data_IF_922587906401
#
_entry.id   IF_922587906401
#
_cell.length_a   1.000
_cell.length_b   1.000
_cell.length_c   1.000
_cell.angle_alpha   90.00
_cell.angle_beta   90.00
_cell.angle_gamma   90.00
#
_symmetry.space_group_name_H-M   'P 1'
#
loop_
_entity.id
_entity.type
_entity.pdbx_description
1 polymer ?
#
# COMPACT_ATOMS: atom_id res chain seq x y z
N UNK A 1 -11.64 12.21 2.68
CA UNK A 1 -11.71 12.26 1.26
C UNK A 1 -12.28 13.67 0.93
N UNK A 2 -12.24 14.80 0.88
CA UNK A 2 -12.50 15.63 -0.15
C UNK A 2 -13.66 15.21 -1.09
N UNK A 3 -13.07 14.93 -2.10
CA UNK A 3 -13.41 14.19 -3.58
C UNK A 3 -14.59 13.28 -3.35
N UNK A 4 -14.39 12.32 -2.18
CA UNK A 4 -15.44 11.25 -2.05
C UNK A 4 -16.51 12.25 -2.00
N UNK A 5 -16.64 12.71 -0.51
CA UNK A 5 -17.70 13.57 0.20
C UNK A 5 -18.21 14.27 -1.04
N UNK A 6 -17.95 15.04 -1.82
CA UNK A 6 -18.33 15.46 -3.23
C UNK A 6 -19.18 15.07 -3.81
N UNK A 7 -18.45 13.75 -3.76
CA UNK A 7 -19.14 12.52 -4.92
C UNK A 7 -20.26 11.69 -4.21
N UNK A 8 -20.15 11.92 -3.13
CA UNK A 8 -21.38 10.87 -2.76
C UNK A 8 -22.16 12.01 -1.92
N UNK A 9 -22.25 13.05 -2.40
CA UNK A 9 -23.33 14.56 -1.93
C UNK A 9 -24.17 14.50 -2.71
N UNK A 10 -23.75 14.12 -4.60
CA UNK A 10 -24.81 14.65 -5.65
C UNK A 10 -23.94 15.57 -6.10
N UNK A 11 -23.26 16.31 -5.81
CA UNK A 11 -23.12 18.16 -6.21
C UNK A 11 -22.10 17.92 -7.37
N UNK A 12 -21.37 16.76 -7.75
CA UNK A 12 -21.13 16.92 -9.31
C UNK A 12 -21.54 17.01 -10.27
N UNK A 13 -23.00 15.72 -10.10
CA UNK A 13 -23.53 15.79 -11.02
C UNK A 13 -24.67 16.79 -11.35
N UNK A 14 -25.04 17.69 -10.13
CA UNK A 14 -26.02 18.71 -10.11
C UNK A 14 -25.40 19.80 -11.09
N UNK A 15 -24.03 20.14 -11.04
CA UNK A 15 -23.48 20.88 -11.63
C UNK A 15 -22.56 20.44 -12.58
N UNK A 16 -22.93 18.72 -13.10
CA UNK A 16 -22.22 18.64 -14.38
C UNK A 16 -20.62 18.32 -14.56
N UNK A 17 -20.07 17.87 -13.39
CA UNK A 17 -18.67 18.58 -13.37
C UNK A 17 -18.22 16.90 -13.11
N UNK A 18 -17.11 16.53 -13.98
CA UNK A 18 -16.61 15.47 -13.75
C UNK A 18 -15.41 15.33 -13.04
N UNK A 19 -15.18 14.28 -12.05
CA UNK A 19 -13.58 14.30 -11.60
C UNK A 19 -12.68 13.57 -12.39
N UNK A 20 -11.64 14.26 -12.26
CA UNK A 20 -10.49 14.11 -13.35
C UNK A 20 -9.35 13.39 -12.52
N UNK A 21 -8.24 12.19 -13.03
CA UNK A 21 -7.52 11.65 -12.38
C UNK A 21 -7.70 10.47 -11.95
N UNK A 22 -8.61 10.26 -10.53
CA UNK A 22 -9.24 8.61 -10.35
C UNK A 22 -10.45 9.38 -9.91
N UNK A 23 -11.50 8.47 -10.02
CA UNK A 23 -12.96 8.10 -9.76
C UNK A 23 -12.95 7.69 -8.76
N UNK A 24 -14.26 7.56 -8.08
CA UNK A 24 -14.37 7.40 -6.61
C UNK A 24 -14.28 5.97 -6.12
N UNK A 25 -14.61 5.35 -7.10
CA UNK A 25 -14.70 3.94 -7.50
C UNK A 25 -12.77 3.34 -7.50
N UNK A 26 -12.45 4.07 -7.95
CA UNK A 26 -11.14 4.09 -7.90
C UNK A 26 -10.00 4.42 -7.37
N UNK A 27 -10.61 5.84 -6.32
CA UNK A 27 -10.00 6.03 -4.85
C UNK A 27 -10.14 4.98 -4.19
N UNK A 28 -11.25 4.52 -4.01
CA UNK A 28 -11.78 3.35 -2.72
C UNK A 28 -11.20 2.70 -2.78
N UNK A 29 -10.63 2.10 -4.11
CA UNK A 29 -10.40 0.95 -4.13
C UNK A 29 -8.61 0.79 -3.81
N UNK A 30 -8.42 1.91 -4.36
CA UNK A 30 -6.99 2.65 -4.11
C UNK A 30 -6.80 2.69 -2.36
N UNK A 31 -7.40 3.41 -1.74
CA UNK A 31 -7.36 3.84 -0.33
C UNK A 31 -7.84 3.10 0.75
N UNK A 32 -8.65 2.05 0.33
CA UNK A 32 -9.00 0.91 1.26
C UNK A 32 -7.94 -0.47 1.41
N UNK A 33 -7.93 -0.76 2.25
CA UNK A 33 -6.66 -2.08 2.10
C UNK A 33 -7.68 -3.30 1.94
N UNK A 34 -8.22 -3.24 2.54
CA UNK A 34 -8.75 -4.72 1.57
C UNK A 34 -9.25 -4.44 0.27
N UNK A 35 -10.10 -3.52 0.00
CA UNK A 35 -10.23 -3.71 -1.45
C UNK A 35 -8.75 -3.31 -2.05
N UNK A 36 -8.05 -2.94 -2.07
CA UNK A 36 -6.88 -3.02 -2.69
C UNK A 36 -6.22 -4.24 -2.79
N UNK A 37 -6.20 -4.92 -1.57
CA UNK A 37 -5.51 -6.73 -1.45
C UNK A 37 -6.36 -7.39 -1.92
N UNK A 38 -7.78 -7.58 -2.19
CA UNK A 38 -8.61 -8.13 -2.91
C UNK A 38 -8.02 -7.73 -4.62
N UNK A 39 -8.19 -6.59 -5.04
CA UNK A 39 -7.72 -6.29 -6.28
C UNK A 39 -6.49 -6.69 -6.70
N UNK A 40 -5.33 -6.55 -5.76
CA UNK A 40 -3.87 -6.62 -6.74
C UNK A 40 -4.06 -9.04 -6.51
N UNK A 41 -4.52 -9.54 -5.73
CA UNK A 41 -4.81 -10.71 -5.93
C UNK A 41 -5.55 -11.31 -7.32
N UNK A 42 -6.69 -10.19 -7.31
CA UNK A 42 -7.27 -10.69 -8.75
C UNK A 42 -6.22 -10.74 -9.85
N UNK A 43 -5.87 -9.24 -10.27
CA UNK A 43 -4.72 -9.82 -11.19
C UNK A 43 -3.42 -10.63 -10.72
N UNK A 44 -3.17 -11.63 -10.09
CA UNK A 44 -1.96 -12.31 -9.71
C UNK A 44 -0.78 -11.68 -8.98
N UNK A 45 -1.12 -10.71 -8.36
CA UNK A 45 0.20 -9.77 -7.36
C UNK A 45 0.08 -10.35 -6.05
N UNK A 46 1.60 -10.29 -5.38
CA UNK A 46 1.36 -10.39 -4.19
C UNK A 46 1.17 -9.15 -3.05
N UNK A 47 0.33 -9.18 -1.88
CA UNK A 47 1.01 -8.18 -1.05
C UNK A 47 1.46 -8.90 0.43
N UNK A 48 1.76 -7.94 1.17
CA UNK A 48 2.22 -8.61 2.44
C UNK A 48 0.74 -9.00 2.88
N UNK A 49 1.31 -10.16 3.83
CA UNK A 49 0.39 -11.03 4.40
C UNK A 49 -0.13 -10.52 5.61
N UNK A 50 -1.78 -10.50 5.39
CA UNK A 50 -2.27 -9.62 6.53
C UNK A 50 -3.49 -10.49 7.48
N UNK A 51 -3.88 -9.82 8.34
CA UNK A 51 -4.66 -10.18 8.72
C UNK A 51 -5.91 -9.33 9.85
N UNK A 52 -6.58 -9.13 10.02
CA UNK A 52 -7.93 -8.74 11.44
C UNK A 52 -7.86 -9.22 12.15
N UNK A 53 -8.11 -8.46 13.63
CA UNK A 53 -8.50 -9.27 14.71
C UNK A 53 -8.90 -7.86 15.60
N UNK A 54 -9.84 -9.16 16.21
CA UNK A 54 -10.56 -7.87 17.67
C UNK A 54 -10.32 -8.68 18.74
N UNK A 55 -9.23 -9.46 18.54
CA UNK A 55 -9.08 -10.39 20.15
C UNK A 55 -7.48 -10.86 20.41
N UNK A 56 -7.00 -9.93 21.45
CA UNK A 56 -5.76 -11.28 21.91
C UNK A 56 -5.60 -12.52 21.32
N UNK A 57 -6.77 -13.52 21.64
CA UNK A 57 -6.57 -15.24 21.50
C UNK A 57 -6.56 -15.44 19.80
N UNK A 58 -7.41 -14.64 19.09
CA UNK A 58 -7.81 -14.74 17.66
C UNK A 58 -6.29 -14.08 17.11
N UNK A 59 -5.69 -13.31 17.33
CA UNK A 59 -4.19 -12.30 16.86
C UNK A 59 -3.27 -13.63 16.95
N UNK A 60 -3.22 -14.43 18.11
CA UNK A 60 -2.35 -15.19 18.38
C UNK A 60 -2.54 -16.78 17.24
N UNK A 61 -3.59 -16.90 17.58
CA UNK A 61 -4.24 -18.32 16.81
C UNK A 61 -3.96 -18.13 14.85
N UNK A 62 -3.97 -16.52 14.63
CA UNK A 62 -3.07 -16.51 13.22
C UNK A 62 -2.00 -16.31 13.00
N UNK A 63 -1.41 -15.80 14.08
CA UNK A 63 0.19 -15.58 14.31
C UNK A 63 0.83 -16.30 12.84
N UNK A 64 0.61 -17.49 13.56
CA UNK A 64 1.51 -18.56 12.58
C UNK A 64 1.69 -18.64 11.11
N UNK A 65 0.45 -17.91 10.86
CA UNK A 65 0.05 -18.35 9.21
C UNK A 65 0.86 -17.00 8.45
N UNK A 66 0.98 -16.19 9.33
CA UNK A 66 2.58 -14.93 8.68
C UNK A 66 3.46 -15.05 9.25
N UNK A 67 3.47 -15.46 10.22
CA UNK A 67 5.01 -15.54 10.60
C UNK A 67 5.83 -14.31 11.42
N UNK A 68 6.84 -14.00 12.40
CA UNK A 68 7.27 -12.79 12.97
C UNK A 68 8.54 -12.67 12.11
N UNK A 69 8.78 -11.42 11.92
CA UNK A 69 8.17 -9.99 12.60
C UNK A 69 7.01 -9.63 11.50
N UNK A 70 6.40 -8.62 11.99
CA UNK A 70 4.89 -8.30 11.83
C UNK A 70 5.16 -7.10 12.60
N UNK A 71 4.24 -6.18 11.45
CA UNK A 71 3.65 -4.71 12.06
C UNK A 71 2.10 -5.24 12.38
N UNK A 72 2.09 -3.99 13.70
CA UNK A 72 0.15 -4.08 14.05
C UNK A 72 0.02 -2.98 13.98
N UNK A 73 -1.25 -2.59 13.25
CA UNK A 73 -1.43 -0.98 13.48
C UNK A 73 -3.06 -1.15 13.93
N UNK A 74 -3.34 -0.22 15.14
CA UNK A 74 -4.74 -0.57 15.56
C UNK A 74 -5.67 0.63 14.16
N UNK A 75 -7.06 0.18 14.20
CA UNK A 75 -7.38 0.39 13.40
C UNK A 75 -7.98 1.82 14.01
N UNK A 76 -8.10 3.15 12.68
CA UNK A 76 -9.21 4.57 13.33
C UNK A 76 -8.19 5.17 14.41
N UNK A 77 -7.20 4.65 14.34
CA UNK A 77 -6.01 5.50 15.69
C UNK A 77 -5.20 6.87 14.75
N UNK A 78 -5.23 8.06 15.32
CA UNK A 78 -4.26 9.11 14.97
C UNK A 78 -2.44 8.51 15.30
N UNK A 79 -1.65 9.03 13.87
CA UNK A 79 -0.37 9.43 14.48
C UNK A 79 0.03 7.92 14.79
N UNK A 80 -0.32 6.50 14.50
CA UNK A 80 0.40 5.51 14.88
C UNK A 80 0.05 4.84 16.07
N UNK A 81 -0.80 5.91 16.91
CA UNK A 81 -0.79 5.53 18.51
C UNK A 81 -0.99 3.78 18.48
N UNK A 82 -0.27 3.28 19.76
CA UNK A 82 -0.71 1.60 19.90
C UNK A 82 -0.15 0.74 19.07
N UNK A 83 0.15 0.96 17.79
CA UNK A 83 1.11 0.39 16.75
C UNK A 83 2.50 0.09 17.12
N UNK A 84 2.78 -0.73 16.47
CA UNK A 84 4.34 -1.10 16.46
C UNK A 84 4.56 -2.54 15.74
N UNK A 85 6.17 -2.66 15.47
CA UNK A 85 6.33 -3.64 15.00
C UNK A 85 6.75 -5.00 16.44
N UNK A 86 6.33 -5.68 16.19
CA UNK A 86 6.87 -7.10 16.80
C UNK A 86 7.99 -8.07 16.26
N UNK A 87 8.97 -8.49 16.74
CA UNK A 87 9.94 -9.38 16.36
C UNK A 87 9.58 -10.63 17.33
N UNK A 88 9.54 -10.31 18.24
CA UNK A 88 9.14 -12.12 19.18
C UNK A 88 7.78 -11.72 19.56
N UNK A 89 7.64 -13.20 20.03
CA UNK A 89 5.96 -13.30 20.65
C UNK A 89 5.23 -12.29 21.82
N UNK A 90 6.40 -12.38 22.63
CA UNK A 90 6.19 -11.13 23.68
C UNK A 90 6.00 -9.92 23.38
N UNK A 91 6.74 -9.37 22.48
CA UNK A 91 6.50 -7.70 21.96
C UNK A 91 4.84 -8.26 21.22
N UNK A 92 4.86 -9.22 20.43
CA UNK A 92 3.30 -8.94 19.95
C UNK A 92 2.67 -9.28 20.87
N UNK A 93 2.47 -9.89 21.89
CA UNK A 93 1.22 -9.62 22.90
C UNK A 93 1.15 -8.50 23.04
N UNK A 94 2.40 -7.96 23.90
CA UNK A 94 2.19 -6.77 24.38
C UNK A 94 1.41 -5.18 23.26
N UNK A 95 2.27 -5.51 22.15
CA UNK A 95 1.72 -4.44 21.28
C UNK A 95 0.47 -4.88 20.66
N UNK A 96 -0.53 -6.23 20.60
CA UNK A 96 -1.18 -6.34 20.29
C UNK A 96 -2.86 -6.13 21.23
N UNK A 97 -2.32 -6.68 22.55
CA UNK A 97 -3.28 -5.81 23.30
C UNK A 97 -3.52 -3.94 23.70
N UNK A 98 -2.06 -3.57 23.68
CA UNK A 98 -2.60 -2.13 23.44
C UNK A 98 -3.16 -1.46 22.49
N UNK A 99 -2.65 -2.20 21.11
CA UNK A 99 -4.04 -1.54 19.88
C UNK A 99 -5.04 -1.74 19.94
N UNK A 100 -5.62 -3.05 20.50
CA UNK A 100 -6.96 -3.39 20.67
C UNK A 100 -7.35 -2.21 21.80
N UNK A 101 -6.50 -1.86 22.76
CA UNK A 101 -7.35 -0.79 23.68
C UNK A 101 -7.53 -0.12 23.49
N UNK A 102 -6.31 0.60 22.43
CA UNK A 102 -6.20 1.91 21.63
C UNK A 102 -7.10 2.28 20.32
N UNK A 103 -7.58 1.22 20.00
CA UNK A 103 -8.83 1.23 18.56
C UNK A 103 -10.16 1.78 19.41
N UNK A 104 -10.71 2.80 18.57
CA UNK A 104 -12.67 2.85 19.33
C UNK A 104 -12.73 1.79 18.58
N UNK A 105 -12.43 0.73 17.60
CA UNK A 105 -13.34 -0.40 17.62
C UNK A 105 -12.72 -2.13 17.84
N UNK A 106 -12.15 -1.80 18.96
CA UNK A 106 -11.05 -3.22 19.69
C UNK A 106 -10.28 -3.99 18.23
N UNK A 107 -10.08 -3.27 17.80
CA UNK A 107 -9.61 -3.77 16.01
C UNK A 107 -8.11 -3.52 15.96
N UNK A 108 -7.36 -4.57 15.45
CA UNK A 108 -6.11 -4.49 14.93
C UNK A 108 -5.86 -5.05 13.84
N UNK A 109 -5.09 -4.45 12.66
CA UNK A 109 -4.31 -4.80 11.25
C UNK A 109 -3.13 -5.86 12.06
N UNK A 110 -2.81 -6.75 11.82
CA UNK A 110 -2.04 -7.45 11.94
C UNK A 110 -1.20 -7.99 10.54
N UNK A 111 0.17 -6.95 10.23
CA UNK A 111 0.91 -7.74 8.32
C UNK A 111 2.38 -8.25 8.79
N UNK A 112 2.77 -8.52 7.84
CA UNK A 112 3.85 -9.44 7.65
C UNK A 112 4.42 -8.01 7.26
N UNK A 113 5.90 -7.84 8.34
CA UNK A 113 7.01 -7.09 8.21
C UNK A 113 7.79 -7.27 6.97
N UNK A 114 7.71 -6.30 5.98
CA UNK A 114 8.92 -6.48 4.97
C UNK A 114 9.98 -5.38 5.22
N UNK A 115 10.33 -4.87 6.70
CA UNK A 115 11.55 -3.86 6.69
C UNK A 115 12.53 -4.64 6.08
N UNK A 116 13.54 -3.47 6.00
CA UNK A 116 14.98 -4.22 5.35
C UNK A 116 14.81 -4.64 4.19
N UNK A 117 13.44 -4.76 3.63
CA UNK A 117 13.34 -4.77 2.21
C UNK A 117 13.96 -3.67 0.92
N UNK A 118 14.20 -3.94 -0.07
CA UNK A 118 14.54 -2.72 -1.07
C UNK A 118 12.98 -1.81 -1.24
N UNK A 119 13.27 -0.35 -0.87
CA UNK A 119 12.19 0.16 -1.62
C UNK A 119 12.34 0.57 -2.70
N UNK A 120 10.98 0.30 -3.79
CA UNK A 120 10.72 1.17 -5.28
C UNK A 120 9.44 1.73 -5.36
N UNK A 121 9.79 2.62 -6.34
CA UNK A 121 8.09 3.63 -6.49
C UNK A 121 8.40 3.24 -7.85
N UNK A 122 7.23 3.59 -8.35
CA UNK A 122 7.14 3.55 -10.00
C UNK A 122 5.77 4.76 -10.15
N UNK A 123 6.58 6.13 -11.16
CA UNK A 123 5.65 6.90 -11.19
C UNK A 123 5.01 6.43 -12.97
N UNK A 124 3.88 6.32 -13.00
CA UNK A 124 2.96 5.94 -14.10
C UNK A 124 1.95 6.87 -14.52
N UNK A 125 1.49 7.17 -16.13
CA UNK A 125 0.25 7.84 -16.41
C UNK A 125 -0.43 7.06 -17.28
N UNK A 126 -1.55 7.18 -17.13
CA UNK A 126 -2.60 6.53 -17.87
C UNK A 126 -3.58 6.95 -18.50
N UNK A 127 -3.89 7.16 -19.65
CA UNK A 127 -5.07 7.78 -20.30
C UNK A 127 -6.60 6.73 -20.72
N UNK A 128 -7.78 7.73 -20.91
CA UNK A 128 -8.70 7.06 -20.90
C UNK A 128 -8.54 5.76 -22.53
N UNK A 129 -7.61 6.34 -23.29
CA UNK A 129 -7.35 5.72 -24.39
C UNK A 129 -6.26 3.81 -24.42
N UNK A 130 -6.23 3.81 -23.20
CA UNK A 130 -5.09 3.06 -22.06
C UNK A 130 -3.71 2.82 -22.42
N UNK A 131 -3.54 4.23 -22.94
CA UNK A 131 -2.09 4.57 -23.32
C UNK A 131 -1.09 4.65 -21.59
N UNK A 132 -0.42 3.97 -21.17
CA UNK A 132 0.07 3.55 -20.35
C UNK A 132 1.35 3.97 -20.39
N UNK A 133 2.06 4.97 -19.58
CA UNK A 133 3.57 5.41 -19.54
C UNK A 133 4.07 5.11 -17.98
N UNK A 134 5.71 4.58 -17.83
CA UNK A 134 6.12 4.87 -17.31
C UNK A 134 7.32 5.98 -16.95
N UNK A 135 7.00 7.00 -15.95
CA UNK A 135 7.54 8.65 -16.39
C UNK A 135 9.07 8.23 -15.51
N UNK A 136 9.04 7.43 -14.82
CA UNK A 136 10.51 7.00 -13.78
C UNK A 136 10.12 6.09 -12.74
N UNK A 137 11.48 5.78 -12.63
CA UNK A 137 11.42 4.48 -11.46
C UNK A 137 12.45 5.07 -10.51
N UNK A 138 11.67 5.08 -9.40
CA UNK A 138 12.08 5.77 -7.78
C UNK A 138 12.80 4.46 -7.06
N UNK A 139 14.08 4.80 -6.01
CA UNK A 139 14.29 3.81 -5.44
C UNK A 139 15.02 4.82 -3.90
N UNK A 140 14.68 4.43 -3.04
CA UNK A 140 14.93 4.54 -1.64
C UNK A 140 16.06 3.96 -1.18
N UNK A 141 17.02 4.39 -0.95
CA UNK A 141 18.07 4.43 -0.41
C UNK A 141 18.23 3.70 0.47
N UNK A 142 17.55 3.88 1.91
CA UNK A 142 17.43 3.52 2.84
C UNK A 142 16.13 2.58 2.76
N UNK A 143 16.35 1.08 3.47
CA UNK A 143 15.50 -0.28 3.11
C UNK A 143 14.19 0.15 4.04
N UNK A 144 13.16 -0.63 3.46
CA UNK A 144 11.67 -0.45 3.67
C UNK A 144 11.95 -0.81 5.77
N UNK A 145 10.95 0.40 5.76
CA UNK A 145 10.64 0.84 7.42
C UNK A 145 11.46 2.49 7.80
N UNK A 146 12.06 2.40 7.23
CA UNK A 146 12.40 4.43 6.76
C UNK A 146 11.83 4.81 6.02
N UNK A 147 10.90 6.22 6.69
CA UNK A 147 10.01 7.02 6.18
C UNK A 147 10.33 7.61 4.84
N UNK A 148 9.82 7.52 3.64
CA UNK A 148 10.24 8.06 2.33
C UNK A 148 10.62 9.61 2.13
N UNK A 149 10.08 10.37 3.61
CA UNK A 149 10.60 11.73 3.29
C UNK A 149 11.51 11.89 4.19
N UNK A 150 12.41 10.97 4.43
CA UNK A 150 13.30 11.01 5.43
C UNK A 150 14.73 10.12 4.92
N UNK A 151 14.35 9.36 3.47
CA UNK A 151 15.34 8.64 2.85
C UNK A 151 15.85 9.24 2.16
N UNK A 152 16.97 9.27 1.10
CA UNK A 152 17.57 9.55 -0.33
C UNK A 152 16.99 8.67 -0.96
N UNK A 153 16.21 9.55 -2.43
CA UNK A 153 15.31 9.46 -3.28
C UNK A 153 16.15 9.35 -4.30
N UNK A 154 16.27 8.40 -5.57
CA UNK A 154 16.95 8.56 -6.29
C UNK A 154 16.17 8.17 -7.57
N UNK A 155 15.90 8.70 -8.70
CA UNK A 155 15.50 8.45 -9.64
C UNK A 155 16.42 8.67 -10.94
N UNK A 156 16.51 7.48 -12.62
CA UNK A 156 15.61 6.99 -12.21
C UNK A 156 16.64 5.74 -11.04
N UNK A 157 16.18 4.54 -10.68
CA UNK A 157 16.55 3.50 -9.74
C UNK A 157 17.61 3.10 -9.97
N UNK A 158 18.41 3.06 -9.71
CA UNK A 158 20.15 2.37 -9.71
C UNK A 158 20.31 0.81 -9.79
N UNK A 159 20.05 0.22 -8.99
CA UNK A 159 20.14 -1.14 -8.57
C UNK A 159 19.00 -2.20 -9.08
N UNK A 160 18.25 -1.95 -9.50
CA UNK A 160 17.09 -2.70 -10.46
C UNK A 160 17.84 -3.37 -11.58
N UNK A 161 17.80 -5.11 -11.86
CA UNK A 161 17.99 -5.44 -12.84
C UNK A 161 16.73 -5.00 -13.76
N UNK A 162 17.23 -5.13 -15.18
CA UNK A 162 16.29 -5.10 -16.21
C UNK A 162 15.00 -6.14 -16.23
N UNK A 163 15.03 -7.42 -15.91
CA UNK A 163 14.18 -8.46 -15.31
C UNK A 163 13.22 -7.91 -14.30
N UNK A 164 13.97 -6.76 -13.36
CA UNK A 164 13.12 -6.67 -12.42
C UNK A 164 12.51 -5.37 -12.60
N UNK A 165 13.05 -4.72 -13.27
CA UNK A 165 12.45 -3.73 -14.16
C UNK A 165 10.87 -3.48 -14.78
N UNK A 166 10.90 -4.36 -15.78
CA UNK A 166 9.83 -4.89 -16.32
C UNK A 166 8.94 -5.92 -15.43
N UNK A 167 9.37 -6.43 -14.11
CA UNK A 167 8.67 -6.81 -13.80
C UNK A 167 7.10 -5.63 -12.55
N UNK A 168 8.34 -4.95 -12.28
CA UNK A 168 7.56 -3.51 -11.20
C UNK A 168 6.29 -3.12 -12.84
N UNK A 169 7.48 -2.59 -14.32
CA UNK A 169 6.50 -1.94 -15.19
C UNK A 169 5.46 -2.81 -15.35
N UNK A 170 5.30 -3.48 -15.56
CA UNK A 170 4.06 -4.39 -15.98
C UNK A 170 2.82 -4.64 -14.49
N UNK A 171 3.75 -5.17 -13.42
CA UNK A 171 2.39 -4.97 -12.74
C UNK A 171 1.92 -3.37 -11.81
N UNK A 172 2.78 -2.82 -12.37
CA UNK A 172 2.27 -0.69 -12.19
C UNK A 172 1.04 -0.64 -13.42
N UNK A 173 1.48 -1.38 -15.01
CA UNK A 173 0.38 -1.14 -15.83
C UNK A 173 -0.83 -1.39 -15.47
N UNK A 174 -1.04 -2.90 -15.04
CA UNK A 174 -1.97 -4.22 -14.22
C UNK A 174 -2.26 -3.39 -13.24
N UNK A 175 -2.13 -2.61 -12.13
CA UNK A 175 -2.39 -2.23 -10.85
C UNK A 175 -3.39 -1.09 -11.43
N UNK A 176 -2.94 0.12 -12.98
CA UNK A 176 -3.61 1.04 -12.89
C UNK A 176 -4.99 0.71 -13.51
N UNK A 177 -4.86 -0.06 -14.41
CA UNK A 177 -6.13 -0.80 -14.90
C UNK A 177 -7.08 -1.71 -14.27
N UNK A 178 -6.47 -2.30 -13.25
CA UNK A 178 -7.39 -2.80 -12.01
C UNK A 178 -7.71 -2.13 -11.16
N UNK A 179 -7.28 -0.61 -10.58
CA UNK A 179 -7.62 0.20 -10.03
C UNK A 179 -8.97 1.52 -10.86
N UNK A 180 -8.65 1.25 -11.89
CA UNK A 180 -9.45 1.97 -12.77
C UNK A 180 -8.97 3.64 -12.73
N UNK A 181 -7.71 3.79 -12.46
CA UNK A 181 -7.10 5.01 -12.93
C UNK A 181 -6.72 4.95 -14.56
N UNK A 182 -7.91 6.39 -15.50
CA UNK A 182 -7.58 6.27 -16.62
C UNK A 182 -7.32 7.85 -17.01
N UNK A 183 -7.51 8.77 -16.08
CA UNK A 183 -6.96 9.89 -17.06
C UNK A 183 -5.93 11.11 -15.86
N UNK A 184 -4.86 10.58 -15.30
CA UNK A 184 -3.79 10.88 -14.38
C UNK A 184 -2.70 9.98 -14.09
N UNK A 185 -1.68 10.77 -13.45
CA UNK A 185 -0.64 9.57 -12.69
C UNK A 185 -0.83 9.31 -12.03
N UNK A 186 -0.11 8.23 -11.20
CA UNK A 186 -0.24 7.16 -9.94
C UNK A 186 1.23 7.18 -9.77
N UNK A 187 1.71 6.85 -8.39
CA UNK A 187 2.64 6.38 -8.03
C UNK A 187 2.51 5.01 -7.20
N UNK A 188 2.89 4.01 -7.65
CA UNK A 188 3.02 2.49 -7.05
C UNK A 188 3.88 2.11 -6.21
N UNK A 189 4.02 1.36 -5.07
CA UNK A 189 5.27 1.34 -4.00
C UNK A 189 5.35 0.01 -3.81
N UNK A 190 6.68 -0.42 -3.73
CA UNK A 190 6.85 -2.00 -3.99
C UNK A 190 8.10 -2.25 -3.11
N UNK A 191 7.92 -3.06 -2.81
CA UNK A 191 8.80 -3.91 -1.96
C UNK A 191 9.86 -5.13 -2.27
N UNK A 192 11.23 -5.17 -2.25
CA UNK A 192 12.20 -6.57 -3.16
C UNK A 192 12.75 -7.16 -2.20
N UNK A 193 12.39 -8.08 -1.33
CA UNK A 193 12.94 -9.06 -0.69
C UNK A 193 15.31 -9.26 -0.85
N UNK A 194 15.69 -8.39 -0.47
CA UNK A 194 17.13 -8.74 -1.47
C UNK A 194 17.68 -10.29 -1.31
N UNK A 195 17.24 -10.77 -0.79
CA UNK A 195 17.58 -12.66 -0.20
C UNK A 195 17.53 -13.04 -1.50
N UNK A 196 15.81 -13.08 -2.05
CA UNK A 196 15.33 -14.11 -2.81
C UNK A 196 14.62 -13.21 -4.13
N UNK A 197 14.73 -12.05 -4.43
CA UNK A 197 14.01 -11.30 -5.11
C UNK A 197 12.39 -10.97 -5.15
N UNK A 198 11.41 -11.37 -4.07
CA UNK A 198 10.14 -11.48 -4.26
C UNK A 198 9.66 -10.58 -4.11
N UNK A 199 8.54 -10.13 -4.68
CA UNK A 199 8.37 -8.82 -4.76
C UNK A 199 7.14 -8.65 -4.02
N UNK A 200 6.91 -7.64 -3.34
CA UNK A 200 5.12 -7.06 -2.63
C UNK A 200 5.05 -6.02 -3.35
N UNK A 201 3.23 -5.31 -3.76
CA UNK A 201 3.13 -4.31 -3.62
C UNK A 201 2.50 -3.81 -2.60
N UNK A 202 2.79 -2.31 -2.20
CA UNK A 202 2.71 -2.11 -0.74
C UNK A 202 1.62 -1.27 -1.07
N UNK A 203 1.46 -0.49 -1.82
CA UNK A 203 0.43 0.71 -2.34
C UNK A 203 0.54 1.35 -3.44
N UNK A 204 -0.90 1.48 -3.22
CA UNK A 204 -0.88 3.01 -4.73
C UNK A 204 -1.75 4.65 -4.53
N UNK A 205 -1.02 5.15 -4.70
CA UNK A 205 -1.75 6.75 -4.77
C UNK A 205 -1.85 6.59 -5.92
N UNK A 206 -3.34 7.22 -6.17
CA UNK A 206 -3.77 7.58 -7.37
C UNK A 206 -3.87 9.55 -7.55
N UNK A 207 -2.56 9.40 -7.66
CA UNK A 207 -1.82 10.62 -7.53
C UNK A 207 -0.51 10.65 -7.72
N UNK A 208 0.01 11.68 -8.47
CA UNK A 208 1.63 11.62 -8.65
C UNK A 208 2.15 11.81 -7.27
N UNK A 209 3.70 11.39 -7.25
CA UNK A 209 4.38 11.12 -6.20
C UNK A 209 4.52 12.76 -5.82
N UNK A 210 4.68 13.11 -4.10
CA UNK A 210 5.08 14.49 -3.68
C UNK A 210 6.86 14.43 -2.98
N UNK A 211 7.37 12.95 -3.54
CA UNK A 211 8.78 12.81 -3.36
C UNK A 211 9.83 13.87 -4.29
#
# INVERSE_FOLDING_TARGET
>A
NVSLEVSESGFLDEYNVELIGADEEAISKAEDRDKFRKAMHKIGLKTPKSFVSQSLKNALSNLNKIGLPVIIRPSFTLGGTGGGIATTLEEFKKIASSGIESSPTNEILVEESVAGWKEYEMEVVRDKADNCIIICSIENIDPMGVHTGDSITVAPALTLTDKEYQNLRFASINILREIGVDTGGSNVQFAINPKNGDMVVIEMNPRVSRS
#
